data_IF_364383722075
#
_entry.id   IF_364383722075
#
_cell.length_a   1.000
_cell.length_b   1.000
_cell.length_c   1.000
_cell.angle_alpha   90.00
_cell.angle_beta   90.00
_cell.angle_gamma   90.00
#
_symmetry.space_group_name_H-M   'P 1'
#
loop_
_entity.id
_entity.type
_entity.pdbx_description
1 polymer ?
#
# COMPACT_ATOMS: atom_id res chain seq x y z
N UNK A 1 3.25 -12.55 26.28
CA UNK A 1 2.51 -13.49 26.06
C UNK A 1 0.55 -12.67 25.53
N UNK A 2 -0.47 -12.77 24.85
CA UNK A 2 -2.33 -12.28 25.25
C UNK A 2 -2.26 -12.78 26.37
N UNK A 3 -3.22 -12.13 27.57
CA UNK A 3 -4.32 -12.81 28.29
C UNK A 3 -4.85 -14.05 27.72
N UNK A 4 -5.08 -15.04 28.01
CA UNK A 4 -6.02 -16.05 28.08
C UNK A 4 -5.67 -16.81 26.79
N UNK A 5 -3.91 -17.03 26.36
CA UNK A 5 -3.24 -17.57 25.30
C UNK A 5 -1.97 -18.17 25.73
N UNK A 6 -2.24 -19.45 25.24
CA UNK A 6 -0.92 -20.25 25.36
C UNK A 6 0.24 -19.43 24.60
N UNK A 7 1.30 -19.77 25.13
CA UNK A 7 2.98 -19.51 24.57
C UNK A 7 2.59 -19.90 23.34
N UNK A 8 3.20 -19.51 21.95
CA UNK A 8 3.01 -20.45 21.47
C UNK A 8 5.18 -20.79 20.82
N UNK A 9 5.27 -21.57 20.59
CA UNK A 9 6.24 -22.85 20.30
C UNK A 9 7.05 -22.27 18.80
N UNK A 10 7.90 -22.92 18.39
CA UNK A 10 8.46 -22.60 16.87
C UNK A 10 7.70 -23.13 15.82
N UNK A 11 7.15 -24.79 16.47
CA UNK A 11 6.28 -25.36 15.34
C UNK A 11 4.98 -24.61 15.09
N UNK A 12 4.39 -24.25 16.28
CA UNK A 12 3.41 -23.27 16.35
C UNK A 12 3.19 -22.04 15.64
N UNK A 13 4.09 -21.10 15.51
CA UNK A 13 4.61 -20.07 14.96
C UNK A 13 4.66 -20.49 13.30
N UNK A 14 5.60 -21.68 12.89
CA UNK A 14 6.01 -22.30 11.38
C UNK A 14 4.35 -22.17 11.13
N UNK A 15 3.74 -23.25 11.50
CA UNK A 15 1.85 -23.81 11.24
C UNK A 15 1.75 -22.01 10.73
N UNK A 16 1.24 -21.14 11.89
CA UNK A 16 0.66 -20.01 11.71
C UNK A 16 0.87 -18.87 10.36
N UNK A 17 2.63 -19.05 10.78
CA UNK A 17 2.75 -17.69 9.59
C UNK A 17 2.98 -18.54 8.19
N UNK A 18 3.10 -19.54 8.08
CA UNK A 18 3.21 -20.29 6.16
C UNK A 18 1.72 -20.80 6.02
N UNK A 19 0.82 -20.61 7.06
CA UNK A 19 -1.23 -20.31 6.55
C UNK A 19 -1.07 -18.94 5.85
N UNK A 20 -0.71 -18.06 6.14
CA UNK A 20 -0.68 -16.93 5.53
C UNK A 20 0.01 -16.59 4.46
N UNK A 21 1.05 -17.69 3.89
CA UNK A 21 1.79 -17.05 3.08
C UNK A 21 1.49 -17.97 1.95
N UNK A 22 0.99 -17.44 0.73
CA UNK A 22 1.10 -18.28 -0.59
C UNK A 22 2.52 -18.86 -1.16
N UNK A 23 2.03 -19.95 -1.71
CA UNK A 23 3.49 -20.40 -2.43
C UNK A 23 4.66 -19.75 -3.06
N UNK A 24 3.99 -18.66 -3.64
CA UNK A 24 4.93 -17.87 -4.14
C UNK A 24 6.02 -16.82 -2.90
N UNK A 25 5.21 -16.68 -1.90
CA UNK A 25 5.35 -16.02 -0.92
C UNK A 25 6.55 -16.27 -0.21
N UNK A 26 6.19 -18.12 0.24
CA UNK A 26 7.15 -18.73 0.87
C UNK A 26 8.58 -19.09 0.35
N UNK A 27 8.25 -19.41 -1.25
CA UNK A 27 9.43 -19.20 -1.63
C UNK A 27 10.38 -18.28 -1.89
N UNK A 28 9.92 -17.17 -1.94
CA UNK A 28 11.07 -15.96 -1.46
C UNK A 28 10.78 -15.43 -0.61
N UNK A 29 10.09 -16.07 0.62
CA UNK A 29 10.83 -16.04 2.20
C UNK A 29 11.89 -17.26 2.61
N UNK A 30 11.53 -18.02 1.95
CA UNK A 30 12.59 -19.35 2.03
C UNK A 30 14.35 -18.99 1.35
N UNK A 31 14.32 -18.39 0.67
CA UNK A 31 14.90 -17.50 -0.22
C UNK A 31 16.23 -16.47 0.09
N UNK A 32 15.31 -15.43 0.91
CA UNK A 32 15.77 -13.79 1.14
C UNK A 32 15.98 -14.00 2.80
N UNK A 33 14.94 -14.75 3.64
CA UNK A 33 14.98 -14.86 5.06
C UNK A 33 13.75 -14.12 5.81
N UNK A 34 13.64 -13.26 4.88
CA UNK A 34 12.53 -11.99 5.40
C UNK A 34 11.48 -11.38 4.12
N UNK A 35 10.03 -11.26 4.91
CA UNK A 35 9.47 -10.90 3.48
C UNK A 35 8.61 -9.87 4.55
N UNK A 36 8.37 -8.78 3.55
CA UNK A 36 6.87 -7.72 3.62
C UNK A 36 5.80 -7.96 3.39
N UNK A 37 4.36 -8.06 3.27
CA UNK A 37 3.90 -8.81 2.82
C UNK A 37 1.85 -7.46 3.23
N UNK A 38 1.16 -7.88 2.38
CA UNK A 38 -0.47 -7.28 3.70
C UNK A 38 -1.07 -8.71 3.62
N UNK A 39 -1.75 -9.07 4.45
CA UNK A 39 -2.61 -10.07 4.98
C UNK A 39 -4.36 -9.48 4.98
N UNK A 40 -5.02 -10.20 4.33
CA UNK A 40 -6.22 -9.67 4.98
C UNK A 40 -7.13 -11.30 5.74
N UNK A 41 -7.77 -11.05 7.01
CA UNK A 41 -8.64 -11.61 7.58
C UNK A 41 -9.87 -11.30 6.75
N UNK A 42 -10.35 -12.24 6.06
CA UNK A 42 -12.03 -11.78 5.44
C UNK A 42 -13.05 -11.48 6.89
N UNK A 43 -13.50 -10.32 6.34
CA UNK A 43 -14.53 -9.74 7.22
C UNK A 43 -14.25 -9.14 9.15
N UNK A 44 -12.96 -9.06 9.24
CA UNK A 44 -12.17 -9.00 10.55
C UNK A 44 -11.31 -8.06 10.51
N UNK A 45 -10.00 -8.18 9.79
CA UNK A 45 -9.21 -7.15 9.45
C UNK A 45 -8.30 -7.20 8.76
N UNK A 46 -7.38 -6.23 7.86
CA UNK A 46 -6.30 -6.29 7.56
C UNK A 46 -4.74 -5.82 8.12
N UNK A 47 -3.97 -6.57 7.64
CA UNK A 47 -2.44 -6.14 8.17
C UNK A 47 -1.52 -6.63 7.21
N UNK A 48 -0.45 -4.82 7.97
CA UNK A 48 0.59 -5.30 7.16
C UNK A 48 1.30 -6.33 7.75
N UNK A 49 1.79 -7.25 7.59
CA UNK A 49 2.86 -8.23 8.48
C UNK A 49 4.07 -8.67 7.47
N UNK A 50 5.17 -8.27 8.33
CA UNK A 50 6.91 -8.39 8.56
C UNK A 50 6.97 -9.99 8.93
N UNK A 51 7.68 -10.46 8.19
CA UNK A 51 7.77 -12.37 8.22
C UNK A 51 9.58 -11.65 8.41
N UNK A 52 10.23 -12.95 9.24
CA UNK A 52 11.66 -12.66 9.45
C UNK A 52 12.01 -14.16 10.11
N UNK A 53 13.52 -13.96 10.03
CA UNK A 53 13.89 -15.43 10.47
C UNK A 53 14.56 -14.61 11.89
N UNK A 54 14.74 -15.40 13.64
CA UNK A 54 15.44 -15.16 14.10
C UNK A 54 15.83 -16.97 15.24
N UNK A 55 16.97 -16.77 15.61
CA UNK A 55 17.36 -18.09 16.33
C UNK A 55 17.17 -19.29 16.01
N UNK A 56 17.01 -19.54 14.71
CA UNK A 56 16.65 -21.09 14.05
C UNK A 56 15.17 -20.96 14.41
N UNK A 57 14.46 -19.88 14.19
CA UNK A 57 13.01 -19.44 14.72
C UNK A 57 12.20 -18.83 13.64
N UNK A 58 11.24 -18.24 13.53
CA UNK A 58 10.31 -17.62 12.97
C UNK A 58 9.85 -16.13 14.07
N UNK A 59 9.71 -15.24 13.10
CA UNK A 59 9.31 -14.19 13.97
C UNK A 59 7.85 -13.50 13.36
N UNK A 60 7.16 -12.88 13.50
CA UNK A 60 6.17 -11.93 12.27
C UNK A 60 5.98 -10.63 13.45
N UNK A 61 6.02 -8.86 12.81
CA UNK A 61 5.30 -8.28 13.38
C UNK A 61 4.33 -7.61 12.39
N UNK A 62 2.78 -8.02 13.11
CA UNK A 62 1.48 -7.63 12.38
C UNK A 62 1.33 -6.35 12.64
N UNK A 63 1.00 -4.87 11.69
CA UNK A 63 0.37 -4.02 12.03
C UNK A 63 -0.98 -3.90 11.45
N UNK A 64 -2.06 -3.66 12.32
CA UNK A 64 -3.43 -3.60 11.86
C UNK A 64 -3.43 -1.90 10.98
N UNK A 65 -4.16 -2.43 9.69
CA UNK A 65 -4.46 -2.11 8.33
C UNK A 65 -5.82 -1.55 8.40
N UNK A 66 -6.30 0.12 9.03
CA UNK A 66 -7.89 0.11 9.19
C UNK A 66 -8.60 0.25 7.65
N UNK A 67 -9.57 -0.26 7.69
CA UNK A 67 -10.77 -0.38 6.59
C UNK A 67 -11.18 0.96 5.75
N UNK A 68 -11.18 1.87 7.27
CA UNK A 68 -12.06 3.30 7.08
C UNK A 68 -11.08 4.42 6.80
N UNK A 69 -10.87 5.21 6.07
CA UNK A 69 -10.54 6.06 5.17
C UNK A 69 -10.98 7.24 6.14
N UNK A 70 -10.21 7.71 6.52
CA UNK A 70 -10.97 9.34 7.35
C UNK A 70 -11.06 10.33 6.05
N UNK A 71 -12.32 11.48 6.64
CA UNK A 71 -11.91 12.42 5.52
C UNK A 71 -11.01 13.23 6.19
N UNK A 72 -10.84 13.75 5.30
CA UNK A 72 -10.04 15.40 5.09
C UNK A 72 -10.01 16.24 6.42
N UNK A 73 -11.52 16.59 6.35
CA UNK A 73 -12.20 17.12 7.46
C UNK A 73 -12.01 16.70 8.66
N UNK A 74 -12.50 15.30 8.82
CA UNK A 74 -12.47 14.44 10.06
C UNK A 74 -10.32 14.47 10.35
N UNK A 75 -9.02 14.25 9.54
CA UNK A 75 -7.85 14.43 9.47
C UNK A 75 -7.83 16.00 10.52
N UNK A 76 -8.50 17.08 10.42
CA UNK A 76 -7.95 18.24 10.49
C UNK A 76 -6.77 18.90 9.41
N UNK A 77 -7.38 18.07 8.17
CA UNK A 77 -6.30 18.70 6.99
C UNK A 77 -6.96 19.96 6.74
N UNK A 78 -5.74 21.14 5.96
CA UNK A 78 -6.14 22.39 5.31
C UNK A 78 -7.14 21.87 4.26
N UNK A 79 -8.32 23.15 3.99
CA UNK A 79 -9.09 23.26 2.97
C UNK A 79 -8.38 23.59 1.85
N UNK A 80 -7.25 23.86 1.61
CA UNK A 80 -6.68 24.44 0.54
C UNK A 80 -5.76 22.94 -0.24
N UNK A 81 -5.85 21.67 0.92
CA UNK A 81 -5.36 20.82 0.09
C UNK A 81 -6.68 19.74 -0.91
N UNK A 82 -7.72 20.26 -0.91
CA UNK A 82 -8.75 19.78 -0.90
C UNK A 82 -9.10 20.33 -3.00
N UNK A 83 -7.57 21.44 -2.85
CA UNK A 83 -7.69 22.20 -4.49
C UNK A 83 -7.06 20.95 -5.10
N UNK A 84 -5.91 20.54 -4.68
CA UNK A 84 -5.04 19.34 -5.01
C UNK A 84 -5.97 18.14 -5.61
N UNK A 85 -7.65 17.82 -5.44
CA UNK A 85 -7.92 16.90 -5.87
C UNK A 85 -8.90 17.28 -6.88
N UNK A 86 -8.80 17.94 -7.32
CA UNK A 86 -9.15 19.12 -8.34
C UNK A 86 -8.21 19.15 -9.74
N UNK A 87 -6.90 19.04 -9.49
CA UNK A 87 -5.78 19.38 -10.52
C UNK A 87 -6.27 17.96 -12.00
N UNK A 88 -6.06 18.54 -12.70
CA UNK A 88 -6.48 17.98 -13.96
C UNK A 88 -4.83 16.69 -14.30
N UNK A 89 -3.64 17.32 -14.15
CA UNK A 89 -2.53 17.13 -14.76
C UNK A 89 -1.76 17.46 -13.62
N UNK A 90 -0.60 17.00 -13.31
CA UNK A 90 0.93 17.42 -12.73
C UNK A 90 1.13 16.56 -11.83
N UNK A 91 1.92 16.97 -10.53
CA UNK A 91 2.63 16.01 -9.62
C UNK A 91 2.50 16.89 -8.33
N UNK A 92 2.10 15.97 -7.90
CA UNK A 92 1.49 16.16 -6.42
C UNK A 92 2.84 15.40 -4.95
N UNK A 93 3.14 16.08 -4.32
CA UNK A 93 4.45 15.31 -3.16
C UNK A 93 3.91 15.52 -2.01
N UNK A 94 4.22 14.41 -1.66
CA UNK A 94 3.24 14.54 0.28
C UNK A 94 4.34 14.22 1.02
N UNK A 95 5.59 14.55 1.75
CA UNK A 95 6.51 14.62 2.05
C UNK A 95 6.63 14.39 3.56
N UNK A 96 7.50 13.80 4.17
CA UNK A 96 7.16 13.73 5.77
C UNK A 96 7.95 12.57 6.19
N UNK A 97 8.26 12.47 7.97
CA UNK A 97 9.15 11.41 8.26
C UNK A 97 8.27 10.09 8.20
N UNK A 98 8.57 9.23 8.66
CA UNK A 98 7.80 7.89 9.05
C UNK A 98 6.90 8.08 10.33
N UNK A 99 5.48 7.66 10.13
CA UNK A 99 4.64 7.75 11.40
C UNK A 99 3.72 9.22 11.01
N UNK A 100 4.23 10.42 10.52
CA UNK A 100 4.10 11.90 9.77
C UNK A 100 2.63 12.11 9.48
N UNK A 101 1.61 10.58 9.06
CA UNK A 101 0.50 10.46 8.66
C UNK A 101 0.07 10.51 7.15
N UNK A 102 1.31 10.67 6.88
CA UNK A 102 1.54 10.79 5.08
C UNK A 102 0.35 9.98 4.39
N UNK A 103 0.25 8.64 4.25
CA UNK A 103 -0.31 7.64 3.84
C UNK A 103 -1.93 8.28 3.92
N UNK A 104 -1.96 8.28 5.25
CA UNK A 104 -3.62 9.01 5.90
C UNK A 104 -3.78 9.88 4.94
N UNK A 105 -2.60 10.98 4.57
CA UNK A 105 -3.31 12.03 3.94
C UNK A 105 -3.82 11.97 2.25
N UNK A 106 -2.76 10.95 1.74
CA UNK A 106 -3.04 10.44 0.81
C UNK A 106 -4.16 9.87 0.37
N UNK A 107 -4.60 8.67 1.49
CA UNK A 107 -5.74 8.16 1.31
C UNK A 107 -7.02 9.02 1.26
N UNK A 108 -6.76 10.34 2.18
CA UNK A 108 -8.28 11.19 2.15
C UNK A 108 -8.32 11.80 0.86
N UNK A 109 -6.89 11.84 0.02
CA UNK A 109 -7.07 12.76 -1.13
C UNK A 109 -7.57 11.83 -2.40
N UNK A 110 -6.90 10.34 -2.46
CA UNK A 110 -7.59 9.64 -3.26
C UNK A 110 -9.14 9.11 -2.89
N UNK A 111 -9.47 8.81 -1.62
CA UNK A 111 -10.95 8.95 -1.61
C UNK A 111 -11.88 9.99 -1.95
N UNK A 112 -11.25 11.27 -1.52
CA UNK A 112 -11.89 12.40 -2.12
C UNK A 112 -11.97 12.55 -3.46
N UNK A 113 -11.27 11.95 -4.16
CA UNK A 113 -10.96 11.87 -5.65
C UNK A 113 -12.28 10.72 -6.26
N UNK A 114 -12.08 9.70 -6.02
CA UNK A 114 -12.75 9.06 -5.79
C UNK A 114 -14.47 8.59 -6.20
N UNK A 115 -14.43 9.75 -4.48
CA UNK A 115 -15.75 10.69 -4.57
C UNK A 115 -16.56 11.08 -5.20
N UNK A 116 -15.71 11.78 -5.80
CA UNK A 116 -16.29 13.58 -6.66
C UNK A 116 -15.83 12.98 -8.27
N UNK A 117 -14.56 12.43 -8.58
CA UNK A 117 -14.48 12.39 -10.06
C UNK A 117 -15.32 11.50 -10.86
N UNK A 118 -15.22 10.99 -12.32
CA UNK A 118 -15.26 9.53 -12.76
C UNK A 118 -14.03 9.55 -13.41
N UNK A 119 -13.30 8.97 -12.74
CA UNK A 119 -11.55 8.82 -13.05
C UNK A 119 -11.24 7.05 -13.42
N UNK A 120 -9.99 6.96 -13.71
CA UNK A 120 -9.40 5.67 -13.54
C UNK A 120 -8.26 5.84 -12.41
N UNK A 121 -8.40 5.90 -11.38
CA UNK A 121 -7.40 5.92 -9.94
C UNK A 121 -6.55 4.40 -10.33
N UNK A 122 -5.13 4.48 -10.57
CA UNK A 122 -3.90 3.58 -10.20
C UNK A 122 -3.20 3.77 -8.62
N UNK A 123 -3.05 2.57 -8.28
CA UNK A 123 -2.20 2.98 -7.02
C UNK A 123 -0.86 1.97 -6.95
N UNK A 124 0.03 1.93 -6.88
CA UNK A 124 1.06 1.41 -6.79
C UNK A 124 2.34 1.42 -5.73
N UNK A 125 1.88 0.09 -5.01
CA UNK A 125 2.23 0.51 -3.17
C UNK A 125 3.24 -0.58 -2.80
N UNK A 126 3.91 -0.48 -1.80
CA UNK A 126 5.23 -1.61 -0.74
C UNK A 126 4.99 -2.01 0.80
N UNK A 127 3.87 -2.58 1.02
CA UNK A 127 2.42 -3.11 0.52
C UNK A 127 1.49 -2.32 0.47
N UNK A 128 0.06 -2.48 0.09
CA UNK A 128 -1.09 -2.04 0.20
C UNK A 128 -1.63 -1.55 1.45
N UNK A 129 -1.32 -0.19 1.71
CA UNK A 129 -1.87 0.07 2.89
C UNK A 129 -3.53 0.60 3.19
N UNK A 130 -3.60 1.18 2.16
CA UNK A 130 -5.53 1.66 2.35
C UNK A 130 -6.17 1.26 1.15
N UNK A 131 -7.20 0.65 1.73
CA UNK A 131 -8.18 -0.29 0.60
C UNK A 131 -9.11 0.88 0.04
N UNK A 132 -9.12 1.19 -1.00
CA UNK A 132 -10.00 1.99 -2.02
C UNK A 132 -11.03 0.95 -2.51
N UNK A 133 -12.52 0.94 -1.95
CA UNK A 133 -13.39 0.45 -2.79
C UNK A 133 -13.91 1.65 -4.11
N UNK A 134 -14.07 0.88 -5.37
CA UNK A 134 -14.98 1.79 -6.29
C UNK A 134 -15.87 2.19 -5.92
N UNK A 135 -16.12 3.75 -5.94
CA UNK A 135 -17.40 5.11 -5.96
C UNK A 135 -17.25 5.11 -7.15
N UNK A 136 -17.73 6.68 -7.18
CA UNK A 136 -17.71 7.28 -8.97
C UNK A 136 -16.53 7.37 -10.00
N UNK A 137 -15.29 7.33 -9.08
CA UNK A 137 -14.03 6.36 -10.06
C UNK A 137 -13.41 4.68 -9.64
N UNK A 138 -13.25 4.15 -10.58
CA UNK A 138 -12.94 2.84 -11.24
C UNK A 138 -11.26 2.99 -10.15
N UNK A 139 -10.78 1.91 -9.28
CA UNK A 139 -9.48 2.30 -8.74
C UNK A 139 -8.85 0.79 -8.66
N UNK A 140 -7.78 0.37 -8.98
CA UNK A 140 -6.81 -0.37 -9.08
C UNK A 140 -5.70 -0.61 -8.51
N UNK A 141 -5.57 -1.48 -7.46
CA UNK A 141 -4.11 -1.23 -6.53
C UNK A 141 -3.39 -2.36 -6.98
N UNK A 142 -2.28 -2.08 -7.18
CA UNK A 142 -1.10 -3.14 -7.30
C UNK A 142 0.09 -2.91 -6.29
N UNK A 143 0.03 -4.04 -5.65
CA UNK A 143 1.31 -4.30 -4.47
C UNK A 143 2.46 -4.87 -5.41
N UNK A 144 3.96 -4.26 -5.16
CA UNK A 144 4.70 -4.93 -5.33
C UNK A 144 5.14 -5.84 -4.65
N UNK A 145 6.01 -6.96 -5.20
CA UNK A 145 6.15 -8.58 -5.18
C UNK A 145 4.84 -9.27 -5.48
N UNK A 146 3.72 -8.48 -4.76
CA UNK A 146 2.43 -9.19 -5.50
C UNK A 146 1.83 -9.41 -6.71
N UNK A 147 1.36 -8.06 -7.26
CA UNK A 147 0.78 -7.45 -8.43
C UNK A 147 1.87 -7.07 -9.61
N UNK A 148 3.30 -6.57 -9.55
CA UNK A 148 4.14 -6.31 -10.37
C UNK A 148 5.37 -6.40 -9.76
N UNK A 149 6.72 -6.71 -10.27
CA UNK A 149 7.68 -6.42 -9.80
C UNK A 149 8.81 -5.24 -9.25
N UNK A 150 8.62 -3.98 -9.15
CA UNK A 150 9.12 -3.10 -8.58
C UNK A 150 7.87 -1.69 -9.14
N UNK A 151 8.41 -0.57 -8.95
CA UNK A 151 7.71 0.27 -9.22
C UNK A 151 8.43 1.68 -10.66
N UNK A 152 9.02 1.37 -10.86
CA UNK A 152 9.59 1.84 -12.32
C UNK A 152 8.73 0.81 -13.31
N UNK A 153 9.24 -0.43 -13.51
CA UNK A 153 8.31 -1.58 -14.05
C UNK A 153 6.79 -1.49 -14.38
N UNK A 154 6.36 -0.79 -12.84
CA UNK A 154 4.54 -0.92 -12.69
C UNK A 154 4.41 0.38 -13.65
N UNK A 155 4.90 1.41 -12.93
CA UNK A 155 4.80 2.86 -14.06
C UNK A 155 4.93 3.03 -15.11
N UNK A 156 5.91 2.24 -15.49
CA UNK A 156 6.33 2.34 -17.19
C UNK A 156 4.68 1.25 -17.79
N UNK A 157 4.26 0.52 -17.22
CA UNK A 157 3.09 0.02 -18.02
C UNK A 157 1.82 1.09 -17.44
N UNK A 158 1.73 1.09 -16.20
CA UNK A 158 0.58 1.93 -15.90
C UNK A 158 0.05 3.09 -16.88
N UNK A 159 0.92 4.05 -17.72
CA UNK A 159 1.01 5.03 -18.49
C UNK A 159 -0.18 4.21 -20.22
N UNK A 160 -0.27 2.66 -19.90
CA UNK A 160 -0.73 2.34 -21.32
C UNK A 160 -2.53 1.82 -20.41
N UNK A 161 -2.02 2.01 -19.59
CA UNK A 161 -3.65 1.20 -18.43
C UNK A 161 -4.99 2.44 -18.42
N UNK A 162 -4.38 3.91 -19.29
CA UNK A 162 -5.47 4.67 -19.41
C UNK A 162 -6.02 4.81 -17.79
N UNK A 163 -4.91 5.43 -17.03
CA UNK A 163 -4.91 5.93 -15.68
C UNK A 163 -5.33 7.64 -16.31
N UNK A 164 -6.52 8.27 -14.97
CA UNK A 164 -6.59 9.83 -14.95
C UNK A 164 -5.56 10.07 -13.47
N UNK A 165 -5.24 9.40 -12.82
CA UNK A 165 -4.95 9.15 -11.46
C UNK A 165 -4.10 8.39 -11.02
N UNK A 166 -2.52 8.35 -11.06
CA UNK A 166 -1.52 7.61 -10.62
C UNK A 166 -0.95 8.11 -8.93
N UNK A 167 -0.91 7.18 -8.10
CA UNK A 167 -0.58 7.46 -6.87
C UNK A 167 1.09 6.49 -6.91
N UNK A 168 1.73 7.01 -6.59
CA UNK A 168 3.12 6.35 -6.22
C UNK A 168 3.85 6.08 -5.27
N UNK A 169 3.76 4.83 -4.22
CA UNK A 169 4.13 5.04 -2.82
C UNK A 169 5.14 5.91 -2.40
N UNK A 170 6.19 5.49 -2.87
CA UNK A 170 7.65 6.31 -2.85
C UNK A 170 8.70 6.57 -4.16
N UNK A 171 9.33 7.42 -3.54
CA UNK A 171 10.18 7.61 -4.89
C UNK A 171 11.14 7.29 -4.52
N UNK A 172 12.10 6.05 -4.42
CA UNK A 172 13.17 6.04 -4.08
C UNK A 172 14.37 5.96 -4.69
N UNK A 173 14.19 5.69 -6.04
CA UNK A 173 15.23 5.30 -7.07
C UNK A 173 15.29 6.29 -8.08
N UNK A 174 16.29 6.25 -8.40
CA UNK A 174 16.44 7.43 -10.09
C UNK A 174 15.38 7.11 -10.99
N UNK A 175 15.17 5.94 -11.50
CA UNK A 175 14.07 5.37 -12.51
C UNK A 175 12.93 5.42 -12.04
N UNK A 176 12.64 4.99 -10.75
CA UNK A 176 11.07 5.06 -10.40
C UNK A 176 10.66 7.19 -10.72
N UNK A 177 11.60 7.73 -9.78
CA UNK A 177 11.72 9.19 -9.94
C UNK A 177 11.25 10.40 -11.13
N UNK A 178 12.27 9.38 -12.52
CA UNK A 178 12.33 9.77 -14.01
C UNK A 178 10.77 9.57 -14.83
N UNK A 179 10.34 8.19 -14.05
CA UNK A 179 9.53 7.92 -15.06
C UNK A 179 8.28 8.60 -14.33
N UNK A 180 8.18 9.11 -12.93
CA UNK A 180 6.77 9.46 -12.55
C UNK A 180 6.66 10.90 -12.85
N UNK A 181 8.01 12.01 -13.06
CA UNK A 181 7.92 12.52 -14.04
C UNK A 181 7.83 12.91 -15.40
N UNK A 182 8.06 12.14 -16.12
CA UNK A 182 7.18 11.59 -17.03
C UNK A 182 5.84 11.39 -17.43
N UNK A 183 5.28 10.54 -16.61
CA UNK A 183 4.02 10.38 -16.30
C UNK A 183 3.02 11.45 -16.14
N UNK A 184 3.88 12.78 -15.03
CA UNK A 184 3.42 13.98 -14.49
C UNK A 184 3.39 14.89 -16.04
N UNK A 185 4.17 14.90 -16.51
CA UNK A 185 4.12 16.05 -18.01
C UNK A 185 3.14 15.16 -19.11
N UNK A 186 3.42 13.92 -19.50
CA UNK A 186 2.41 13.71 -20.49
C UNK A 186 1.16 13.38 -20.04
N UNK A 187 0.73 14.28 -19.29
CA UNK A 187 -0.94 14.08 -19.03
C UNK A 187 -1.55 12.87 -18.27
#
# INVERSE_FOLDING_TARGET
PLAGYRSLNSKDLQDIIYSMLSQKQRKRFEEELELDMSFALPGRARFRVNVFRQRDSLGSAMRLIPYEIDSMEKLGLPAVLKEFTRLRRGLVLVTGVTGSGKSTTLASLIDEINRTRSDHIMTVEDPIEFLHRHKKSIVNQREIGTDTHGFAKALRHVLRQDPDVVLVGELRDLETIQTALTAAETG
#
